data_IF_533895693883
#
_entry.id   IF_533895693883
#
_cell.length_a   1.000
_cell.length_b   1.000
_cell.length_c   1.000
_cell.angle_alpha   90.00
_cell.angle_beta   90.00
_cell.angle_gamma   90.00
#
_symmetry.space_group_name_H-M   'P 1'
#
loop_
_entity.id
_entity.type
_entity.pdbx_description
1 polymer ?
#
# COMPACT_ATOMS: atom_id res chain seq x y z
N UNK A 1 19.68 -84.88 -45.37
CA UNK A 1 19.18 -84.12 -46.33
C UNK A 1 18.57 -82.40 -46.03
N UNK A 2 19.92 -81.62 -45.90
CA UNK A 2 19.48 -80.56 -46.93
C UNK A 2 18.47 -79.62 -46.36
N UNK A 3 18.78 -78.69 -46.94
CA UNK A 3 19.83 -77.40 -46.78
C UNK A 3 19.42 -76.62 -46.18
N UNK A 4 20.44 -75.40 -45.27
CA UNK A 4 21.40 -74.47 -45.58
C UNK A 4 20.49 -73.68 -46.49
N UNK A 5 20.21 -72.40 -45.89
CA UNK A 5 20.08 -70.88 -46.17
C UNK A 5 20.85 -70.43 -45.41
N UNK A 6 22.11 -69.87 -45.52
CA UNK A 6 22.58 -68.55 -45.01
C UNK A 6 22.16 -67.31 -46.04
N UNK A 7 22.26 -65.89 -46.05
CA UNK A 7 21.78 -64.85 -46.83
C UNK A 7 23.60 -64.35 -46.32
N UNK A 8 24.36 -65.20 -47.00
CA UNK A 8 25.94 -63.83 -46.64
C UNK A 8 25.53 -62.64 -47.33
N UNK A 9 25.15 -61.90 -46.31
CA UNK A 9 25.23 -60.66 -46.93
C UNK A 9 26.47 -59.65 -46.93
N UNK A 10 26.76 -60.02 -48.21
CA UNK A 10 28.62 -59.10 -48.41
C UNK A 10 28.12 -58.13 -47.96
N UNK A 11 29.20 -57.23 -46.51
CA UNK A 11 29.72 -56.19 -46.57
C UNK A 11 30.39 -55.25 -47.30
N UNK A 12 29.07 -55.19 -48.54
CA UNK A 12 30.25 -53.90 -49.39
C UNK A 12 30.69 -53.12 -48.92
N UNK A 13 32.55 -53.03 -49.86
CA UNK A 13 33.29 -51.70 -49.09
C UNK A 13 32.55 -50.32 -48.67
N UNK A 14 32.91 -49.52 -47.78
CA UNK A 14 32.23 -48.17 -48.05
C UNK A 14 32.18 -47.86 -49.13
N UNK A 15 31.34 -47.18 -49.64
CA UNK A 15 31.47 -46.20 -50.86
C UNK A 15 31.77 -44.79 -50.96
N UNK A 16 33.03 -44.44 -51.14
CA UNK A 16 33.23 -43.14 -51.46
C UNK A 16 32.49 -41.82 -51.77
N UNK A 17 31.22 -42.25 -51.80
CA UNK A 17 30.57 -40.87 -52.35
C UNK A 17 29.33 -40.90 -50.77
N UNK A 18 28.97 -39.45 -50.53
CA UNK A 18 27.73 -39.75 -50.08
C UNK A 18 26.68 -40.47 -50.10
N UNK A 19 25.72 -41.00 -49.06
CA UNK A 19 24.67 -41.46 -49.41
C UNK A 19 23.28 -40.27 -49.65
N UNK A 20 22.84 -40.24 -50.69
CA UNK A 20 21.43 -39.94 -51.40
C UNK A 20 20.48 -40.41 -50.35
N UNK A 21 19.23 -39.34 -50.13
CA UNK A 21 17.69 -39.69 -49.42
C UNK A 21 17.13 -41.06 -49.79
N UNK A 22 17.42 -41.20 -51.08
CA UNK A 22 16.80 -42.94 -50.92
C UNK A 22 17.93 -43.71 -51.35
N UNK A 23 19.37 -44.03 -50.69
CA UNK A 23 20.33 -44.42 -50.14
C UNK A 23 20.51 -44.75 -48.70
N UNK A 24 19.00 -43.97 -48.00
CA UNK A 24 18.86 -44.37 -46.45
C UNK A 24 17.62 -45.65 -46.10
N UNK A 25 18.12 -45.90 -44.77
CA UNK A 25 17.11 -46.87 -44.46
C UNK A 25 15.54 -46.43 -44.74
N UNK A 26 14.71 -46.90 -43.97
CA UNK A 26 13.43 -46.37 -44.45
C UNK A 26 13.17 -45.74 -42.58
N UNK A 27 13.81 -46.05 -41.89
CA UNK A 27 13.75 -45.94 -40.14
C UNK A 27 14.70 -44.26 -39.75
N UNK A 28 15.33 -43.78 -41.20
CA UNK A 28 16.00 -42.50 -41.26
C UNK A 28 14.94 -41.06 -41.72
N UNK A 29 13.87 -41.83 -43.09
CA UNK A 29 13.30 -41.18 -43.59
C UNK A 29 11.70 -40.12 -43.04
N UNK A 30 11.41 -40.51 -41.67
CA UNK A 30 10.35 -40.18 -41.06
C UNK A 30 11.13 -38.71 -40.11
N UNK A 31 11.73 -39.09 -39.35
CA UNK A 31 12.64 -38.03 -38.70
C UNK A 31 13.87 -37.09 -39.49
N UNK A 32 14.17 -37.48 -40.65
CA UNK A 32 14.69 -36.87 -41.46
C UNK A 32 13.58 -35.49 -41.91
N UNK A 33 12.64 -36.07 -42.25
CA UNK A 33 12.14 -34.99 -43.51
C UNK A 33 10.88 -33.81 -42.31
N UNK A 34 10.66 -34.82 -40.97
CA UNK A 34 10.04 -34.04 -39.76
C UNK A 34 10.96 -33.38 -39.03
N UNK A 35 12.46 -33.47 -38.82
CA UNK A 35 13.26 -32.51 -38.31
C UNK A 35 14.28 -31.69 -39.36
N UNK A 36 14.28 -32.00 -40.46
CA UNK A 36 15.25 -31.56 -41.76
C UNK A 36 14.77 -30.34 -42.71
N UNK A 37 13.14 -30.35 -42.25
CA UNK A 37 12.10 -29.54 -43.17
C UNK A 37 11.34 -28.55 -42.62
N UNK A 38 11.10 -27.55 -43.10
CA UNK A 38 10.27 -27.07 -42.24
C UNK A 38 8.58 -26.77 -43.11
N UNK A 39 7.53 -27.25 -42.60
CA UNK A 39 6.49 -28.03 -43.12
C UNK A 39 5.73 -27.44 -44.53
N UNK A 40 6.13 -25.83 -44.16
CA UNK A 40 5.57 -24.84 -45.31
C UNK A 40 6.69 -25.21 -46.55
N UNK A 41 7.78 -25.57 -46.27
CA UNK A 41 8.89 -25.41 -47.30
C UNK A 41 8.51 -27.14 -47.81
N UNK A 42 8.15 -28.48 -47.00
CA UNK A 42 7.75 -29.53 -47.45
C UNK A 42 6.58 -29.57 -48.53
N UNK A 43 5.27 -28.91 -47.68
CA UNK A 43 3.85 -28.72 -49.33
C UNK A 43 4.32 -27.53 -50.54
N UNK A 44 5.38 -26.91 -50.39
CA UNK A 44 5.88 -26.00 -51.59
C UNK A 44 6.58 -27.31 -52.54
N UNK A 45 7.36 -28.03 -51.96
CA UNK A 45 8.67 -29.12 -52.43
C UNK A 45 6.81 -30.27 -53.25
N UNK A 46 6.51 -30.50 -52.44
CA UNK A 46 5.24 -31.74 -52.84
C UNK A 46 4.56 -30.74 -54.00
N UNK A 47 3.53 -29.62 -53.51
CA UNK A 47 3.35 -29.22 -54.49
C UNK A 47 3.67 -28.91 -56.11
N UNK A 48 5.23 -28.82 -56.34
CA UNK A 48 5.72 -28.52 -57.19
C UNK A 48 5.79 -30.18 -58.33
N UNK A 49 6.55 -31.18 -57.14
CA UNK A 49 6.36 -32.20 -57.56
C UNK A 49 5.21 -33.30 -58.26
N UNK A 50 4.09 -32.94 -57.44
CA UNK A 50 2.59 -33.28 -58.11
C UNK A 50 2.02 -32.36 -59.49
N UNK A 51 2.46 -31.18 -59.50
CA UNK A 51 2.26 -30.38 -60.70
C UNK A 51 0.98 -29.45 -60.30
N UNK A 52 0.98 -28.91 -59.03
CA UNK A 52 -0.56 -27.72 -58.82
C UNK A 52 -0.45 -27.70 -56.85
N UNK A 53 -0.97 -27.03 -56.55
CA UNK A 53 -1.65 -26.72 -55.04
C UNK A 53 -2.02 -28.09 -54.39
N UNK A 54 -1.25 -28.60 -53.75
CA UNK A 54 -1.65 -29.30 -52.42
C UNK A 54 -2.81 -29.28 -51.93
N UNK A 55 -3.81 -30.20 -51.80
CA UNK A 55 -5.11 -29.74 -50.99
C UNK A 55 -5.11 -30.89 -49.68
N UNK A 56 -3.97 -31.86 -49.79
CA UNK A 56 -3.72 -32.62 -48.37
C UNK A 56 -3.68 -31.84 -47.37
N UNK A 57 -3.56 -32.30 -46.08
CA UNK A 57 -3.50 -32.21 -44.75
C UNK A 57 -1.90 -31.90 -44.71
N UNK A 58 -1.60 -31.90 -43.37
CA UNK A 58 0.35 -31.97 -43.04
C UNK A 58 0.53 -32.81 -42.75
N UNK A 59 -0.22 -33.91 -41.96
CA UNK A 59 0.19 -35.46 -41.55
C UNK A 59 0.08 -36.16 -43.02
N UNK A 60 -1.05 -35.97 -44.11
CA UNK A 60 -0.84 -36.43 -45.36
C UNK A 60 0.43 -36.38 -46.03
N UNK A 61 0.88 -34.45 -46.12
CA UNK A 61 1.95 -34.07 -46.87
C UNK A 61 3.09 -34.98 -46.40
N UNK A 62 3.40 -34.80 -44.79
CA UNK A 62 4.36 -35.68 -44.27
C UNK A 62 4.88 -36.86 -44.79
N UNK A 63 3.49 -37.87 -44.25
CA UNK A 63 3.43 -39.46 -44.50
C UNK A 63 3.63 -39.59 -46.28
N UNK A 64 3.28 -39.00 -47.33
CA UNK A 64 3.47 -39.16 -48.97
C UNK A 64 5.10 -38.55 -49.14
N UNK A 65 5.40 -37.56 -48.44
CA UNK A 65 6.46 -37.04 -48.43
C UNK A 65 8.07 -38.45 -47.97
N UNK A 66 7.44 -39.14 -46.63
CA UNK A 66 8.25 -40.27 -46.48
C UNK A 66 8.58 -41.63 -47.45
N UNK A 67 7.33 -41.74 -47.82
CA UNK A 67 6.77 -42.69 -48.69
C UNK A 67 7.22 -42.45 -50.11
N UNK A 68 7.50 -41.66 -50.24
CA UNK A 68 8.52 -41.45 -51.55
C UNK A 68 10.16 -41.20 -51.65
N UNK A 69 10.58 -41.26 -50.19
CA UNK A 69 11.77 -41.24 -50.17
C UNK A 69 12.85 -42.55 -50.39
N UNK A 70 12.10 -43.61 -49.97
CA UNK A 70 12.54 -44.29 -50.01
C UNK A 70 13.01 -45.08 -51.96
N UNK A 71 12.35 -44.46 -53.06
CA UNK A 71 12.67 -44.74 -53.82
C UNK A 71 13.52 -43.40 -54.70
N UNK A 72 14.29 -43.70 -55.70
CA UNK A 72 14.28 -42.14 -56.81
C UNK A 72 13.42 -42.03 -57.51
N UNK A 73 12.88 -40.71 -57.36
CA UNK A 73 12.17 -39.76 -57.95
C UNK A 73 11.81 -38.25 -57.88
N UNK A 74 10.86 -37.51 -58.64
CA UNK A 74 10.80 -35.93 -59.09
C UNK A 74 10.69 -35.61 -56.86
N UNK A 75 10.02 -35.90 -56.35
CA UNK A 75 10.25 -35.66 -55.02
C UNK A 75 11.42 -36.15 -54.18
N UNK A 76 11.45 -36.90 -54.10
CA UNK A 76 13.14 -37.59 -53.58
C UNK A 76 14.37 -36.80 -54.21
N UNK A 77 14.31 -36.25 -55.22
CA UNK A 77 15.63 -35.41 -55.81
C UNK A 77 15.20 -34.11 -55.25
N UNK A 78 13.96 -33.57 -55.04
CA UNK A 78 13.75 -31.86 -54.61
C UNK A 78 14.04 -31.63 -53.41
N UNK A 79 13.56 -33.15 -52.53
CA UNK A 79 13.95 -33.16 -50.96
C UNK A 79 15.73 -33.66 -50.85
N UNK A 80 16.18 -34.20 -51.95
CA UNK A 80 17.68 -34.06 -51.76
C UNK A 80 18.29 -32.40 -52.00
N UNK A 81 17.60 -32.15 -53.34
CA UNK A 81 18.46 -30.45 -52.97
C UNK A 81 18.24 -29.72 -52.23
N UNK A 82 16.84 -29.69 -51.62
CA UNK A 82 16.47 -28.94 -50.21
C UNK A 82 17.64 -28.61 -49.47
N UNK A 83 17.99 -30.38 -48.71
CA UNK A 83 18.87 -30.39 -47.90
C UNK A 83 19.84 -30.53 -47.87
N UNK A 84 20.18 -30.42 -49.11
CA UNK A 84 21.91 -30.00 -49.52
C UNK A 84 22.17 -29.06 -49.46
N UNK A 85 21.22 -27.83 -49.94
CA UNK A 85 21.39 -26.19 -49.89
C UNK A 85 20.98 -25.83 -48.74
N UNK A 86 20.07 -26.29 -47.59
CA UNK A 86 19.67 -25.60 -46.76
C UNK A 86 21.42 -26.04 -45.88
N UNK A 87 21.63 -27.33 -45.76
CA UNK A 87 22.52 -27.55 -44.95
C UNK A 87 23.99 -27.59 -45.27
N UNK A 88 24.44 -26.83 -46.35
CA UNK A 88 25.31 -26.93 -47.09
C UNK A 88 26.73 -26.99 -46.19
N UNK A 89 26.96 -25.48 -44.90
CA UNK A 89 27.71 -25.32 -44.47
C UNK A 89 27.66 -26.80 -43.27
N UNK A 90 26.73 -26.94 -42.54
CA UNK A 90 27.04 -28.18 -41.69
C UNK A 90 27.41 -29.43 -42.61
N UNK A 91 26.93 -29.93 -43.89
CA UNK A 91 27.80 -30.67 -44.52
C UNK A 91 29.39 -30.72 -44.68
N UNK A 92 29.66 -28.90 -45.39
CA UNK A 92 30.97 -28.65 -45.09
C UNK A 92 31.90 -29.10 -43.71
N UNK A 93 31.34 -29.52 -43.00
CA UNK A 93 31.99 -29.13 -41.21
C UNK A 93 32.23 -30.97 -41.33
N UNK A 94 31.23 -31.29 -41.84
CA UNK A 94 30.99 -33.15 -41.75
C UNK A 94 32.18 -33.67 -42.49
N UNK A 95 32.70 -33.12 -43.61
CA UNK A 95 33.84 -33.40 -44.75
C UNK A 95 34.89 -33.70 -43.93
N UNK A 96 35.04 -32.94 -43.19
CA UNK A 96 36.43 -33.31 -42.00
C UNK A 96 36.30 -34.30 -41.45
N UNK A 97 35.86 -35.12 -41.57
CA UNK A 97 35.65 -36.65 -40.65
C UNK A 97 35.92 -37.43 -41.62
N UNK A 98 37.16 -38.28 -40.77
CA UNK A 98 37.70 -39.41 -42.33
C UNK A 98 37.46 -41.15 -41.38
N UNK A 99 36.64 -41.34 -40.57
CA UNK A 99 36.36 -42.40 -39.82
C UNK A 99 34.76 -42.15 -39.34
N UNK A 100 34.27 -43.22 -38.98
CA UNK A 100 33.28 -42.88 -38.64
C UNK A 100 32.71 -42.75 -36.73
N UNK A 101 34.33 -42.28 -36.25
CA UNK A 101 34.00 -42.29 -34.61
C UNK A 101 34.23 -40.67 -35.06
N UNK A 102 34.40 -39.79 -35.50
CA UNK A 102 34.32 -38.61 -36.12
C UNK A 102 33.31 -38.05 -36.20
N UNK A 103 32.49 -38.87 -37.09
CA UNK A 103 31.09 -38.13 -37.53
C UNK A 103 30.27 -38.35 -36.23
N UNK A 104 30.38 -39.66 -35.58
CA UNK A 104 29.45 -39.74 -34.38
C UNK A 104 29.82 -38.74 -33.08
N UNK A 105 30.89 -38.32 -33.21
CA UNK A 105 31.42 -36.75 -32.04
C UNK A 105 30.70 -35.96 -32.40
N UNK A 106 30.81 -35.34 -34.08
CA UNK A 106 30.51 -34.16 -34.30
C UNK A 106 28.69 -34.43 -34.35
N UNK A 107 27.97 -35.10 -34.00
CA UNK A 107 26.41 -35.67 -34.00
C UNK A 107 26.64 -35.35 -32.34
N UNK A 108 27.46 -36.14 -31.93
CA UNK A 108 27.24 -35.62 -30.27
C UNK A 108 27.25 -34.40 -29.72
N UNK A 109 28.23 -33.71 -30.16
CA UNK A 109 28.33 -32.32 -30.18
C UNK A 109 26.94 -31.48 -30.95
N UNK A 110 26.81 -31.57 -32.09
CA UNK A 110 25.39 -31.07 -32.25
C UNK A 110 24.27 -31.46 -31.25
N UNK A 111 23.91 -32.47 -30.71
CA UNK A 111 23.10 -32.99 -30.11
C UNK A 111 23.21 -32.16 -28.82
N UNK A 112 24.60 -31.68 -27.61
CA UNK A 112 24.62 -30.73 -26.85
C UNK A 112 24.16 -29.72 -26.84
N UNK A 113 23.57 -29.20 -28.44
CA UNK A 113 23.79 -27.71 -28.94
C UNK A 113 22.86 -27.63 -29.24
N UNK A 114 21.58 -28.31 -29.47
CA UNK A 114 20.58 -28.65 -29.71
C UNK A 114 20.37 -28.34 -31.44
N UNK A 115 21.42 -28.13 -32.13
CA UNK A 115 21.06 -28.14 -33.86
C UNK A 115 21.18 -29.02 -34.43
N UNK A 116 20.30 -30.01 -34.47
CA UNK A 116 19.97 -31.44 -34.20
C UNK A 116 19.89 -31.46 -36.04
N UNK A 117 19.05 -30.80 -37.02
CA UNK A 117 18.23 -31.05 -37.94
C UNK A 117 19.87 -31.11 -38.77
N UNK A 118 20.71 -30.30 -39.13
CA UNK A 118 21.86 -30.21 -40.07
C UNK A 118 22.34 -31.12 -39.84
N UNK A 119 23.03 -31.49 -38.67
CA UNK A 119 23.86 -32.59 -38.60
C UNK A 119 23.46 -33.79 -38.27
N UNK A 120 22.30 -34.09 -38.53
CA UNK A 120 21.29 -35.69 -38.46
C UNK A 120 20.91 -35.20 -40.86
N UNK A 121 20.96 -35.00 -41.43
CA UNK A 121 21.39 -34.73 -42.40
C UNK A 121 22.79 -34.85 -42.43
N UNK A 122 24.09 -34.36 -42.53
CA UNK A 122 25.47 -34.26 -42.91
C UNK A 122 26.09 -35.76 -42.37
N UNK A 123 25.12 -36.55 -40.99
CA UNK A 123 25.82 -37.38 -40.51
C UNK A 123 25.33 -38.80 -41.65
N UNK A 124 23.84 -38.71 -41.62
CA UNK A 124 23.55 -39.90 -42.34
C UNK A 124 24.12 -40.31 -43.92
N UNK A 125 24.36 -39.06 -44.31
CA UNK A 125 24.47 -39.01 -46.19
C UNK A 125 26.31 -38.94 -45.96
N UNK A 126 26.93 -39.07 -44.67
CA UNK A 126 28.39 -38.98 -44.85
C UNK A 126 28.71 -40.76 -45.20
N UNK A 127 30.06 -40.52 -46.05
CA UNK A 127 30.33 -42.04 -46.62
C UNK A 127 30.97 -42.60 -45.10
N UNK A 128 31.09 -42.25 -43.99
CA UNK A 128 31.75 -42.77 -43.01
C UNK A 128 30.77 -43.04 -41.84
N UNK A 129 29.70 -42.95 -42.05
CA UNK A 129 28.26 -43.62 -41.64
C UNK A 129 28.20 -44.86 -41.57
N UNK A 130 28.24 -45.94 -40.86
CA UNK A 130 27.93 -46.97 -40.88
C UNK A 130 26.15 -47.47 -40.28
N UNK A 131 26.08 -48.84 -40.41
CA UNK A 131 24.50 -49.02 -39.83
C UNK A 131 24.55 -48.82 -38.70
N UNK A 132 25.69 -48.90 -37.53
CA UNK A 132 25.28 -48.79 -36.10
C UNK A 132 24.98 -47.48 -36.01
N UNK A 133 26.03 -46.67 -36.51
CA UNK A 133 26.01 -44.84 -36.01
C UNK A 133 24.70 -44.27 -36.71
N UNK A 134 24.08 -45.25 -37.86
CA UNK A 134 22.89 -44.63 -38.49
C UNK A 134 22.08 -44.83 -37.92
N UNK A 135 21.61 -45.93 -37.07
CA UNK A 135 20.77 -46.78 -35.74
C UNK A 135 20.48 -46.03 -34.60
N UNK A 136 22.13 -45.37 -34.25
CA UNK A 136 22.10 -44.88 -33.09
C UNK A 136 21.43 -42.77 -33.16
N UNK A 137 21.86 -42.16 -34.53
CA UNK A 137 21.28 -41.56 -34.78
C UNK A 137 19.89 -40.92 -34.80
N UNK A 138 19.14 -42.15 -35.43
CA UNK A 138 17.83 -42.26 -35.20
C UNK A 138 17.23 -42.37 -33.89
N UNK A 139 17.48 -43.17 -32.72
CA UNK A 139 17.15 -43.36 -32.02
C UNK A 139 17.46 -42.14 -31.20
N UNK A 140 18.59 -40.99 -31.09
CA UNK A 140 18.99 -40.29 -30.42
C UNK A 140 17.33 -38.56 -30.72
N UNK A 141 17.60 -38.77 -31.65
CA UNK A 141 16.85 -38.41 -32.53
C UNK A 141 14.89 -37.72 -32.37
N UNK A 142 15.09 -39.79 -32.24
CA UNK A 142 13.35 -40.16 -31.70
C UNK A 142 13.58 -39.31 -30.29
N UNK A 143 14.05 -39.31 -29.48
CA UNK A 143 14.16 -38.92 -27.94
C UNK A 143 13.91 -37.50 -27.94
N UNK A 144 15.17 -37.06 -28.97
CA UNK A 144 15.22 -35.18 -28.80
C UNK A 144 13.21 -34.97 -29.55
N UNK A 145 12.61 -35.52 -30.35
CA UNK A 145 11.75 -35.55 -30.64
C UNK A 145 10.32 -35.19 -29.86
N UNK A 146 10.45 -36.42 -28.59
CA UNK A 146 9.43 -36.91 -27.88
C UNK A 146 9.81 -35.56 -26.79
N UNK A 147 11.21 -35.11 -26.48
CA UNK A 147 11.36 -33.76 -25.43
C UNK A 147 10.67 -33.12 -25.65
N UNK A 148 11.02 -32.36 -26.78
CA UNK A 148 10.57 -31.28 -27.62
C UNK A 148 9.13 -31.07 -27.68
N UNK A 149 8.39 -32.51 -27.61
CA UNK A 149 7.06 -32.62 -27.92
C UNK A 149 6.52 -32.28 -25.95
N UNK A 150 7.14 -32.92 -25.61
CA UNK A 150 6.93 -32.51 -23.73
C UNK A 150 6.97 -31.16 -23.60
N UNK A 151 8.48 -30.67 -23.53
CA UNK A 151 8.03 -29.85 -23.60
C UNK A 151 7.37 -28.15 -23.96
N UNK A 152 6.80 -28.58 -25.45
CA UNK A 152 5.96 -27.93 -25.89
C UNK A 152 4.41 -28.06 -25.34
N UNK A 153 3.92 -28.77 -24.81
CA UNK A 153 2.67 -28.54 -23.65
C UNK A 153 3.38 -28.45 -22.71
N UNK A 154 4.09 -28.62 -21.89
CA UNK A 154 4.73 -28.14 -20.39
C UNK A 154 4.42 -26.09 -20.74
N UNK A 155 4.70 -25.61 -21.98
CA UNK A 155 4.53 -24.62 -22.18
C UNK A 155 3.61 -23.83 -23.03
N UNK A 156 2.73 -24.69 -23.21
CA UNK A 156 1.42 -24.45 -23.66
C UNK A 156 0.55 -24.07 -22.45
N UNK A 157 0.81 -25.00 -21.81
CA UNK A 157 0.11 -25.00 -20.13
C UNK A 157 0.17 -23.63 -19.13
N UNK A 158 1.62 -23.70 -19.24
CA UNK A 158 2.23 -22.20 -18.74
C UNK A 158 1.98 -20.85 -19.66
N UNK A 159 1.57 -21.15 -21.19
CA UNK A 159 1.11 -19.93 -21.97
C UNK A 159 -0.90 -19.37 -21.41
N UNK A 160 -1.59 -20.99 -21.24
CA UNK A 160 -2.81 -20.81 -20.92
C UNK A 160 -2.97 -19.85 -19.70
N UNK A 161 -2.29 -20.32 -18.81
CA UNK A 161 -2.33 -20.06 -17.50
C UNK A 161 -1.98 -18.36 -17.00
N UNK A 162 -0.43 -18.06 -17.81
CA UNK A 162 -0.44 -16.66 -18.00
C UNK A 162 -1.61 -15.91 -18.75
N UNK A 163 -2.53 -16.42 -19.81
CA UNK A 163 -3.59 -15.83 -20.73
C UNK A 163 -4.59 -15.72 -18.88
N UNK A 164 -4.96 -16.65 -18.71
CA UNK A 164 -5.98 -16.91 -17.65
C UNK A 164 -5.76 -15.56 -16.19
N UNK A 165 -4.32 -15.57 -15.83
CA UNK A 165 -4.01 -14.67 -15.24
C UNK A 165 -4.08 -12.96 -15.70
N UNK A 166 -3.48 -13.07 -16.74
CA UNK A 166 -3.88 -11.98 -17.57
C UNK A 166 -5.33 -11.16 -17.70
N UNK A 167 -6.12 -11.96 -17.67
CA UNK A 167 -7.68 -11.55 -17.54
C UNK A 167 -8.13 -11.56 -16.52
N UNK A 168 -7.69 -11.92 -15.75
CA UNK A 168 -8.12 -11.95 -14.21
C UNK A 168 -7.81 -10.15 -13.51
N UNK A 169 -6.42 -9.97 -14.22
CA UNK A 169 -5.49 -8.77 -13.24
C UNK A 169 -6.44 -7.77 -14.24
N UNK A 170 -6.76 -7.93 -15.65
CA UNK A 170 -7.39 -6.84 -16.43
C UNK A 170 -8.64 -6.59 -16.00
N UNK A 171 -9.35 -7.84 -15.53
CA UNK A 171 -10.76 -7.81 -15.11
C UNK A 171 -10.50 -6.64 -13.62
N UNK A 172 -9.57 -6.92 -12.58
CA UNK A 172 -9.28 -6.12 -11.37
C UNK A 172 -8.93 -4.77 -11.61
N UNK A 173 -8.08 -4.59 -12.42
CA UNK A 173 -7.73 -3.33 -12.73
C UNK A 173 -8.93 -2.30 -13.41
N UNK A 174 -9.94 -3.02 -13.78
CA UNK A 174 -11.02 -2.26 -14.62
C UNK A 174 -11.67 -1.80 -13.40
N UNK A 175 -12.17 -2.85 -12.49
CA UNK A 175 -13.24 -2.60 -11.54
C UNK A 175 -12.48 -1.52 -10.70
N UNK A 176 -11.04 -1.52 -10.16
CA UNK A 176 -10.20 -0.31 -9.30
C UNK A 176 -10.40 0.87 -9.81
N UNK A 177 -9.98 1.00 -11.55
CA UNK A 177 -10.65 2.24 -11.88
C UNK A 177 -11.54 2.60 -11.86
N UNK A 178 -12.79 1.77 -12.20
CA UNK A 178 -14.06 2.30 -12.32
C UNK A 178 -14.53 2.97 -11.00
N UNK A 179 -14.20 2.09 -9.68
CA UNK A 179 -14.00 2.76 -8.30
C UNK A 179 -13.23 3.59 -7.93
N UNK A 180 -12.41 4.41 -8.04
CA UNK A 180 -11.31 4.93 -8.48
C UNK A 180 -12.25 6.29 -8.87
N UNK A 181 -12.55 6.67 -10.39
CA UNK A 181 -13.15 7.40 -10.92
C UNK A 181 -14.95 7.88 -9.77
N UNK A 182 -15.70 7.12 -9.21
CA UNK A 182 -16.61 7.06 -8.63
C UNK A 182 -16.55 7.95 -7.48
N UNK A 183 -15.39 7.37 -6.98
CA UNK A 183 -14.91 8.27 -5.74
C UNK A 183 -13.76 9.75 -6.04
N UNK A 184 -13.37 9.74 -6.92
CA UNK A 184 -13.20 11.00 -7.39
C UNK A 184 -14.10 12.30 -7.99
N UNK A 185 -15.09 11.92 -8.83
CA UNK A 185 -16.43 12.35 -9.16
C UNK A 185 -16.90 12.56 -7.50
N UNK A 186 -17.14 11.90 -6.66
CA UNK A 186 -17.79 12.42 -5.20
C UNK A 186 -16.81 13.39 -4.58
N UNK A 187 -15.65 13.06 -4.65
CA UNK A 187 -15.14 13.97 -3.40
C UNK A 187 -15.08 15.54 -4.50
N UNK A 188 -15.14 15.08 -5.60
CA UNK A 188 -15.31 16.89 -6.54
C UNK A 188 -16.34 17.40 -6.06
N UNK A 189 -17.84 17.03 -5.77
CA UNK A 189 -18.94 17.35 -6.33
C UNK A 189 -18.34 17.70 -4.33
N UNK A 190 -18.42 17.10 -3.97
CA UNK A 190 -18.33 17.68 -1.84
C UNK A 190 -17.67 18.51 -1.96
N UNK A 191 -16.02 19.29 -2.76
CA UNK A 191 -15.88 20.11 -2.37
C UNK A 191 -15.80 21.05 -3.49
N UNK A 192 -16.81 21.22 -4.26
CA UNK A 192 -17.06 22.20 -5.21
C UNK A 192 -18.59 23.01 -4.40
N UNK A 193 -19.26 21.90 -3.46
CA UNK A 193 -20.85 22.16 -2.58
C UNK A 193 -19.81 23.26 -1.63
N UNK A 194 -18.76 22.48 -1.01
CA UNK A 194 -17.75 23.31 0.23
C UNK A 194 -17.78 24.62 0.07
N UNK A 195 -16.92 24.66 -1.27
CA UNK A 195 -16.48 25.91 -1.94
C UNK A 195 -17.47 26.93 -2.28
N UNK A 196 -18.32 26.53 -2.40
CA UNK A 196 -19.96 27.53 -2.17
C UNK A 196 -19.76 28.06 -1.14
N UNK A 197 -20.10 27.28 0.16
CA UNK A 197 -20.36 27.00 1.15
C UNK A 197 -19.42 28.14 1.90
N UNK A 198 -18.30 28.10 1.80
CA UNK A 198 -17.69 28.65 2.22
C UNK A 198 -17.50 30.32 1.59
N UNK A 199 -17.47 30.62 0.19
CA UNK A 199 -17.77 31.88 -0.66
C UNK A 199 -18.90 31.98 0.04
N UNK A 200 -20.17 31.79 0.11
CA UNK A 200 -21.64 32.59 0.85
C UNK A 200 -21.45 33.16 1.99
N UNK A 201 -20.77 32.07 3.29
CA UNK A 201 -20.24 32.43 4.80
C UNK A 201 -19.17 33.64 4.46
N UNK A 202 -18.60 34.08 3.99
CA UNK A 202 -17.92 35.21 4.17
C UNK A 202 -19.08 36.08 3.29
N UNK A 203 -19.12 35.71 1.85
CA UNK A 203 -20.08 36.86 1.72
C UNK A 203 -21.24 37.60 2.99
N UNK A 204 -21.62 36.56 3.70
CA UNK A 204 -22.55 36.97 5.08
C UNK A 204 -21.99 37.77 5.78
N UNK A 205 -20.50 37.32 6.44
CA UNK A 205 -19.65 37.78 7.35
C UNK A 205 -19.09 39.58 6.27
N UNK A 206 -18.63 39.69 5.61
CA UNK A 206 -18.48 41.00 5.12
C UNK A 206 -19.63 41.96 5.03
N UNK A 207 -20.64 41.29 4.73
CA UNK A 207 -21.75 42.30 4.68
C UNK A 207 -22.27 42.70 6.29
N UNK A 208 -22.16 41.73 7.52
CA UNK A 208 -22.66 41.83 8.45
C UNK A 208 -21.22 42.98 9.09
N UNK A 209 -20.06 42.72 8.92
CA UNK A 209 -19.33 44.00 9.11
C UNK A 209 -19.48 45.21 8.57
N UNK A 210 -19.85 45.41 7.14
CA UNK A 210 -20.44 46.37 6.98
C UNK A 210 -20.92 47.65 7.21
N UNK A 211 -22.39 46.13 7.78
CA UNK A 211 -23.70 46.97 8.80
C UNK A 211 -23.61 47.14 10.01
N UNK A 212 -22.07 46.61 10.78
CA UNK A 212 -22.00 46.92 11.99
C UNK A 212 -21.21 48.48 11.91
N UNK A 213 -20.02 48.53 10.90
CA UNK A 213 -19.23 49.97 10.51
C UNK A 213 -20.22 50.99 10.28
N UNK A 214 -21.22 50.41 9.20
CA UNK A 214 -22.35 51.58 9.08
C UNK A 214 -23.44 52.42 10.72
N UNK A 215 -23.38 50.71 11.25
CA UNK A 215 -24.39 51.52 12.10
C UNK A 215 -23.17 52.05 13.68
N UNK A 216 -22.05 51.88 13.40
CA UNK A 216 -20.71 52.63 14.37
C UNK A 216 -20.86 53.65 13.95
N UNK A 217 -20.62 54.45 12.30
CA UNK A 217 -20.79 55.30 12.62
C UNK A 217 -22.39 56.52 12.56
N UNK A 218 -23.36 55.84 12.24
CA UNK A 218 -24.49 56.60 12.73
C UNK A 218 -24.53 56.56 13.90
N UNK A 219 -24.74 55.53 14.68
CA UNK A 219 -24.07 56.12 16.10
C UNK A 219 -22.70 57.24 17.05
N UNK A 220 -21.89 56.95 16.32
CA UNK A 220 -21.15 58.05 16.48
C UNK A 220 -21.57 59.73 16.25
N UNK A 221 -22.16 59.83 14.83
CA UNK A 221 -22.98 60.57 14.72
C UNK A 221 -23.95 61.38 15.28
N UNK A 222 -25.17 60.55 15.77
CA UNK A 222 -25.75 60.89 16.66
C UNK A 222 -25.76 61.39 17.99
N UNK A 223 -24.37 60.64 18.83
CA UNK A 223 -23.54 61.40 19.77
C UNK A 223 -23.43 62.24 19.63
N UNK A 224 -22.58 63.32 18.72
CA UNK A 224 -22.02 64.09 18.31
C UNK A 224 -23.54 65.27 18.09
N UNK A 225 -24.31 65.00 18.08
CA UNK A 225 -25.43 65.79 17.28
C UNK A 225 -26.15 65.92 18.78
N UNK A 226 -26.06 65.42 19.92
CA UNK A 226 -26.80 65.99 21.02
C UNK A 226 -25.61 66.77 21.93
N UNK A 227 -26.01 67.94 22.18
CA UNK A 227 -24.66 68.80 23.01
C UNK A 227 -24.86 68.91 24.47
N UNK A 228 -23.69 68.28 25.02
CA UNK A 228 -23.56 68.14 26.26
C UNK A 228 -23.39 66.62 26.50
N UNK A 229 -23.90 66.03 25.77
CA UNK A 229 -24.66 64.37 26.18
C UNK A 229 -23.33 63.60 27.21
N UNK A 230 -22.05 63.91 26.49
CA UNK A 230 -21.36 63.42 27.47
C UNK A 230 -20.55 64.19 28.62
N UNK A 231 -21.13 65.29 29.10
CA UNK A 231 -20.99 66.10 30.88
C UNK A 231 -22.21 65.44 31.33
N UNK A 232 -23.26 65.37 30.38
CA UNK A 232 -24.28 64.96 31.52
C UNK A 232 -24.43 63.80 31.96
N UNK A 233 -23.77 62.25 31.08
CA UNK A 233 -23.32 61.16 31.15
C UNK A 233 -22.41 61.18 32.15
N UNK A 234 -21.05 61.51 32.46
CA UNK A 234 -20.25 62.16 33.04
C UNK A 234 -20.68 62.31 34.64
N UNK A 235 -21.63 63.20 34.44
CA UNK A 235 -22.45 63.99 36.11
C UNK A 235 -23.51 62.76 36.53
N UNK A 236 -24.24 62.11 35.49
CA UNK A 236 -25.18 61.08 36.01
C UNK A 236 -24.67 59.55 36.99
N UNK A 237 -22.87 59.55 35.75
CA UNK A 237 -22.44 58.50 36.47
C UNK A 237 -21.46 58.79 37.86
N UNK A 238 -21.14 59.99 37.84
CA UNK A 238 -20.82 60.61 39.13
C UNK A 238 -22.06 61.04 40.77
N UNK A 239 -22.89 61.08 40.05
CA UNK A 239 -24.21 60.78 41.41
C UNK A 239 -24.59 59.71 41.80
N UNK A 240 -24.57 58.97 41.14
CA UNK A 240 -24.51 57.10 41.16
C UNK A 240 -23.26 56.71 41.65
N UNK A 241 -22.16 57.06 41.78
CA UNK A 241 -20.84 56.46 42.69
C UNK A 241 -20.88 57.48 43.69
N UNK A 242 -21.45 58.59 44.03
CA UNK A 242 -22.09 59.21 45.25
C UNK A 242 -23.40 58.56 45.78
N UNK A 243 -24.24 58.01 45.17
CA UNK A 243 -25.68 57.03 45.90
C UNK A 243 -24.84 56.44 46.39
N UNK A 244 -24.30 55.24 46.09
CA UNK A 244 -23.42 54.02 46.08
C UNK A 244 -22.64 54.85 47.52
N UNK A 245 -21.93 55.38 47.45
CA UNK A 245 -20.81 55.55 48.31
C UNK A 245 -21.91 55.98 49.82
N UNK A 246 -22.72 56.84 49.65
CA UNK A 246 -23.57 57.38 50.97
C UNK A 246 -24.69 56.30 51.22
N UNK A 247 -25.01 55.43 49.83
CA UNK A 247 -25.38 53.82 50.72
C UNK A 247 -24.58 53.30 51.38
N UNK A 248 -23.40 53.23 51.50
CA UNK A 248 -22.31 52.07 52.08
C UNK A 248 -22.10 53.31 53.27
N UNK A 249 -21.90 54.26 53.66
CA UNK A 249 -21.52 55.00 54.47
C UNK A 249 -22.72 55.07 55.39
N UNK A 250 -24.26 55.26 54.96
CA UNK A 250 -25.31 55.21 55.90
C UNK A 250 -25.58 53.45 56.63
N UNK A 251 -24.81 52.17 55.89
CA UNK A 251 -24.84 51.19 56.05
C UNK A 251 -23.86 51.18 57.12
N UNK A 252 -22.74 51.64 57.20
CA UNK A 252 -21.50 51.67 58.40
C UNK A 252 -22.11 52.43 59.31
N UNK A 253 -22.89 53.68 59.40
CA UNK A 253 -23.38 54.55 60.05
C UNK A 253 -24.20 53.18 61.04
N UNK A 254 -25.49 52.20 60.16
CA UNK A 254 -26.03 52.09 61.26
C UNK A 254 -25.37 50.79 62.10
N UNK A 255 -24.61 50.03 61.11
CA UNK A 255 -23.60 48.87 61.84
C UNK A 255 -22.87 49.40 63.07
N UNK A 256 -21.75 50.75 62.96
CA UNK A 256 -22.07 51.49 64.40
C UNK A 256 -22.73 52.25 65.41
N UNK A 257 -24.24 52.38 64.78
CA UNK A 257 -25.62 52.93 65.89
C UNK A 257 -25.92 51.40 66.68
N UNK A 258 -25.63 50.40 66.16
CA UNK A 258 -26.27 49.02 66.89
C UNK A 258 -25.35 49.21 68.25
N UNK A 259 -26.06 49.15 69.16
CA UNK A 259 -26.03 48.92 70.44
C UNK A 259 -25.38 47.51 70.55
N UNK A 260 -23.99 47.65 71.13
CA UNK A 260 -23.43 46.35 71.56
C UNK A 260 -24.37 45.46 72.20
N UNK A 261 -24.31 44.11 71.42
CA UNK A 261 -25.12 42.80 72.12
C UNK A 261 -25.00 42.45 73.68
N UNK A 262 -25.96 42.42 74.56
CA UNK A 262 -25.86 42.09 75.77
C UNK A 262 -25.45 40.66 75.80
N UNK A 263 -24.94 39.85 76.43
CA UNK A 263 -24.89 38.49 76.31
C UNK A 263 -25.54 37.77 77.34
N UNK A 264 -26.54 37.13 77.11
CA UNK A 264 -27.32 36.22 77.66
C UNK A 264 -27.74 34.62 76.87
N UNK A 265 -26.45 33.70 77.06
CA UNK A 265 -27.61 32.88 76.44
C UNK A 265 -28.29 31.51 76.05
N UNK A 266 -28.54 31.35 74.84
CA UNK A 266 -28.49 29.49 74.57
C UNK A 266 -29.91 29.51 74.38
N UNK A 267 -30.61 29.29 73.63
CA UNK A 267 -30.84 27.75 72.78
C UNK A 267 -31.22 27.57 71.20
N UNK A 268 -29.98 26.73 71.24
CA UNK A 268 -30.03 25.60 69.85
C UNK A 268 -30.27 26.15 68.19
N UNK A 269 -29.58 25.72 68.09
CA UNK A 269 -28.32 25.00 67.16
C UNK A 269 -28.92 25.29 65.27
N UNK A 270 -28.18 25.27 63.90
CA UNK A 270 -27.46 23.86 63.67
C UNK A 270 -25.65 24.64 64.00
N UNK A 271 -25.15 23.33 64.26
CA UNK A 271 -23.42 22.89 64.21
C UNK A 271 -22.95 23.40 62.84
N UNK A 272 -22.03 24.70 62.40
CA UNK A 272 -21.17 24.63 61.63
C UNK A 272 -19.89 24.33 62.51
N UNK A 273 -19.12 22.86 61.53
CA UNK A 273 -17.98 22.44 62.22
C UNK A 273 -17.10 24.00 62.20
N UNK A 274 -16.34 23.60 63.13
CA UNK A 274 -14.28 24.56 63.37
C UNK A 274 -13.96 24.33 62.05
N UNK A 275 -12.95 25.18 61.39
CA UNK A 275 -12.58 24.70 60.57
C UNK A 275 -11.89 23.73 60.54
N UNK A 276 -11.71 22.90 59.85
CA UNK A 276 -10.70 21.58 59.83
C UNK A 276 -9.68 22.46 59.56
N UNK A 277 -8.56 21.62 61.20
CA UNK A 277 -6.99 21.43 61.14
C UNK A 277 -6.62 21.82 59.70
N UNK A 278 -5.23 22.42 58.95
CA UNK A 278 -4.46 22.40 58.31
C UNK A 278 -3.65 21.00 57.79
N UNK A 279 -4.38 20.40 58.18
CA UNK A 279 -3.53 18.89 57.36
C UNK A 279 -2.70 19.80 56.32
N UNK A 280 -1.00 19.90 56.80
CA UNK A 280 0.45 20.57 56.21
C UNK A 280 -0.24 18.93 54.73
N UNK A 281 -0.34 19.83 53.36
CA UNK A 281 -0.46 19.10 52.37
C UNK A 281 0.74 20.10 51.83
N UNK A 282 1.88 19.41 51.90
CA UNK A 282 3.13 20.74 51.54
C UNK A 282 3.11 20.44 50.01
N UNK A 283 2.45 20.87 49.53
CA UNK A 283 2.60 21.73 47.74
C UNK A 283 3.19 22.53 47.53
N UNK A 284 3.92 23.52 48.87
CA UNK A 284 4.93 24.78 48.84
C UNK A 284 5.71 24.53 47.79
N UNK A 285 5.37 25.69 46.60
CA UNK A 285 6.44 26.14 45.56
C UNK A 285 6.32 24.79 44.59
N UNK A 286 5.07 24.09 44.81
CA UNK A 286 5.13 23.42 43.06
C UNK A 286 4.19 24.07 42.26
N UNK A 287 4.26 23.86 41.07
CA UNK A 287 3.23 23.74 40.05
C UNK A 287 2.50 23.00 40.02
N UNK A 288 1.20 23.71 39.86
CA UNK A 288 0.04 22.28 39.90
C UNK A 288 -0.88 22.56 38.42
N UNK A 289 -1.14 21.99 37.49
CA UNK A 289 -2.04 21.83 36.49
C UNK A 289 -3.01 21.35 36.58
N UNK A 290 -4.23 22.25 36.54
CA UNK A 290 -5.85 21.51 35.83
C UNK A 290 -5.63 20.97 34.62
N UNK A 291 -6.28 20.21 34.23
CA UNK A 291 -6.94 20.23 32.60
C UNK A 291 -8.32 20.10 32.53
N UNK A 292 -8.82 20.39 32.50
CA UNK A 292 -10.07 20.63 32.12
C UNK A 292 -10.90 21.44 33.50
N UNK A 293 -12.57 21.44 33.12
CA UNK A 293 -13.51 22.00 34.40
C UNK A 293 -14.23 22.99 33.88
N UNK A 294 -15.77 23.21 34.39
CA UNK A 294 -16.33 24.30 33.90
C UNK A 294 -15.54 25.37 34.89
N UNK A 295 -15.68 26.28 33.40
CA UNK A 295 -15.26 27.56 33.88
C UNK A 295 -15.52 28.35 35.36
N UNK A 296 -16.79 28.09 35.94
CA UNK A 296 -17.19 28.43 37.12
C UNK A 296 -16.39 28.35 38.30
N UNK A 297 -15.71 26.99 38.27
CA UNK A 297 -15.59 26.29 39.33
C UNK A 297 -13.31 26.80 39.05
N UNK A 298 -13.15 27.41 38.09
CA UNK A 298 -11.26 27.36 38.19
C UNK A 298 -11.26 28.62 38.87
N UNK A 299 -11.48 29.33 39.14
CA UNK A 299 -11.60 30.81 40.57
C UNK A 299 -11.60 30.15 41.78
N UNK A 300 -12.54 28.80 42.15
CA UNK A 300 -12.49 28.26 43.60
C UNK A 300 -11.43 27.58 43.85
N UNK A 301 -10.55 26.48 42.46
CA UNK A 301 -9.74 26.06 42.64
C UNK A 301 -8.47 26.26 42.54
N UNK A 302 -8.04 27.57 41.88
CA UNK A 302 -7.10 28.54 41.91
C UNK A 302 -6.82 29.13 43.50
N UNK A 303 -7.64 29.65 44.30
CA UNK A 303 -7.98 29.88 45.25
C UNK A 303 -7.57 28.92 46.68
N UNK A 304 -8.34 27.62 46.40
CA UNK A 304 -7.36 26.62 47.15
C UNK A 304 -5.98 26.31 46.74
N UNK A 305 -5.57 26.01 46.25
CA UNK A 305 -4.11 25.93 45.76
C UNK A 305 -3.14 26.55 45.88
N UNK A 306 -3.83 28.12 45.71
CA UNK A 306 -2.51 28.99 46.10
C UNK A 306 -2.77 29.57 47.59
N UNK A 307 -3.61 29.06 48.45
CA UNK A 307 -3.93 29.15 49.72
C UNK A 307 -2.98 28.40 50.55
N UNK A 308 -2.69 27.04 49.57
CA UNK A 308 -1.66 25.92 50.04
C UNK A 308 -0.21 26.07 49.76
N UNK A 309 0.00 27.73 49.42
CA UNK A 309 1.51 27.66 48.83
C UNK A 309 1.90 27.21 47.68
N UNK A 310 1.41 26.79 46.27
CA UNK A 310 1.31 26.12 45.24
C UNK A 310 1.02 27.06 44.35
N UNK A 311 1.75 26.80 42.71
CA UNK A 311 1.46 27.66 42.00
C UNK A 311 0.31 27.14 41.03
N UNK A 312 -1.11 27.94 40.37
CA UNK A 312 -1.78 26.96 39.68
C UNK A 312 -2.20 27.28 38.26
N UNK A 313 -1.92 26.72 37.55
CA UNK A 313 -2.09 26.67 36.21
C UNK A 313 -3.97 25.94 35.58
N UNK A 314 -4.40 26.27 34.39
CA UNK A 314 -5.23 25.93 34.14
C UNK A 314 -5.26 25.86 32.39
N UNK A 315 -5.45 24.45 32.03
CA UNK A 315 -5.70 24.32 30.26
C UNK A 315 -7.37 23.56 30.09
N UNK A 316 -8.13 23.77 29.71
CA UNK A 316 -9.18 23.87 29.31
C UNK A 316 -9.29 22.50 29.03
N UNK A 317 -8.28 21.40 28.17
CA UNK A 317 -8.19 19.66 28.00
C UNK A 317 -8.83 20.22 25.90
N UNK A 318 -8.53 21.01 25.60
CA UNK A 318 -8.11 21.28 24.33
C UNK A 318 -9.61 21.35 23.36
N UNK A 319 -10.87 22.26 24.56
CA UNK A 319 -11.96 22.43 23.57
C UNK A 319 -11.84 23.69 22.80
N UNK A 320 -11.09 24.61 23.24
CA UNK A 320 -10.65 25.99 22.22
C UNK A 320 -9.08 26.52 22.39
N UNK A 321 -7.76 25.54 22.89
CA UNK A 321 -7.05 25.92 23.12
C UNK A 321 -6.19 24.46 22.40
N UNK A 322 -4.99 25.51 21.62
CA UNK A 322 -4.06 24.51 20.62
C UNK A 322 -3.36 23.28 21.35
N UNK A 323 -3.21 22.42 20.52
CA UNK A 323 -3.04 21.27 21.55
C UNK A 323 -1.39 21.00 21.54
N UNK A 324 -0.86 21.75 21.40
CA UNK A 324 0.53 22.02 21.41
C UNK A 324 1.05 22.78 22.59
N UNK A 325 0.25 23.73 23.09
CA UNK A 325 0.23 24.27 24.28
C UNK A 325 -0.01 23.18 25.68
N UNK A 326 -0.59 22.58 25.53
CA UNK A 326 -0.97 21.41 26.47
C UNK A 326 0.12 20.42 26.70
N UNK A 327 1.24 19.97 25.74
CA UNK A 327 2.31 19.74 26.25
C UNK A 327 3.46 20.33 26.86
N UNK A 328 3.59 21.54 27.01
CA UNK A 328 4.24 22.27 27.12
C UNK A 328 3.75 22.88 28.75
N UNK A 329 2.51 23.14 28.64
CA UNK A 329 1.72 23.40 30.58
C UNK A 329 1.70 21.96 31.29
N UNK A 330 1.76 20.34 30.24
CA UNK A 330 2.29 19.62 31.05
C UNK A 330 3.76 19.45 31.58
N UNK A 331 4.70 19.88 30.83
CA UNK A 331 5.97 20.17 31.37
C UNK A 331 6.50 20.62 32.18
N UNK A 332 5.84 22.21 32.50
CA UNK A 332 6.34 23.07 33.22
C UNK A 332 5.48 22.59 34.84
N UNK A 333 4.65 21.28 34.64
CA UNK A 333 3.53 20.91 36.12
C UNK A 333 4.26 20.17 36.99
N UNK A 334 4.56 20.07 38.32
CA UNK A 334 4.91 19.73 38.88
C UNK A 334 3.66 18.10 39.77
N UNK A 335 2.49 18.64 39.61
CA UNK A 335 1.30 17.97 39.88
C UNK A 335 0.33 18.10 38.61
N UNK A 336 -0.18 17.12 37.96
CA UNK A 336 -1.52 17.92 37.06
C UNK A 336 -2.71 16.57 37.62
N UNK A 337 -3.70 17.75 37.86
CA UNK A 337 -4.80 17.32 38.02
C UNK A 337 -5.74 17.46 36.83
N UNK A 338 -6.53 15.97 36.28
CA UNK A 338 -7.01 15.62 35.18
C UNK A 338 -8.65 15.16 35.56
N UNK A 339 -9.30 16.26 34.63
CA UNK A 339 -10.78 16.26 34.69
C UNK A 339 -11.41 15.29 34.08
N UNK A 340 -11.61 14.06 34.23
CA UNK A 340 -11.66 13.04 32.94
C UNK A 340 -13.26 13.49 32.52
N UNK A 341 -14.01 13.72 32.91
CA UNK A 341 -15.36 14.22 32.60
C UNK A 341 -15.73 15.95 32.21
N UNK A 342 -14.82 16.08 31.92
CA UNK A 342 -14.41 17.93 31.69
C UNK A 342 -13.92 17.89 30.63
N UNK A 343 -13.05 17.08 29.90
CA UNK A 343 -12.04 16.57 28.76
C UNK A 343 -12.43 16.58 27.12
N UNK A 344 -11.44 16.59 26.41
CA UNK A 344 -11.61 15.67 25.06
C UNK A 344 -10.75 14.35 25.28
N UNK A 345 -11.27 13.19 24.50
CA UNK A 345 -11.09 12.00 24.32
C UNK A 345 -9.33 11.80 24.31
N UNK A 346 -8.90 12.57 23.06
CA UNK A 346 -7.68 12.56 22.88
C UNK A 346 -6.64 13.65 23.66
N UNK A 347 -6.91 14.42 24.72
CA UNK A 347 -6.55 15.06 25.89
C UNK A 347 -6.42 14.76 27.01
N UNK A 348 -7.19 13.60 27.14
CA UNK A 348 -7.51 12.51 28.40
C UNK A 348 -6.16 11.41 28.56
N UNK A 349 -6.23 11.00 26.76
CA UNK A 349 -4.55 9.95 27.02
C UNK A 349 -3.46 10.22 26.98
N UNK A 350 -3.87 11.80 26.37
CA UNK A 350 -2.08 12.70 25.94
C UNK A 350 -1.71 12.94 27.69
N UNK A 351 -2.80 13.35 28.95
CA UNK A 351 -1.85 13.78 29.96
C UNK A 351 -1.89 11.77 30.46
N UNK A 352 -2.43 11.18 30.49
CA UNK A 352 -2.18 9.75 30.51
C UNK A 352 -0.93 9.23 30.40
N UNK A 353 -0.45 9.32 29.03
CA UNK A 353 0.78 8.63 28.74
C UNK A 353 1.76 9.49 28.63
N UNK A 354 1.40 10.77 29.20
CA UNK A 354 2.57 11.90 29.65
C UNK A 354 2.81 11.86 30.85
N UNK A 355 2.05 12.06 31.57
CA UNK A 355 2.50 11.48 33.21
C UNK A 355 3.41 9.98 33.35
N UNK A 356 2.24 8.77 32.22
CA UNK A 356 3.24 7.71 32.65
C UNK A 356 4.69 7.32 31.78
N UNK A 357 5.05 7.87 31.18
CA UNK A 357 6.07 8.51 30.35
C UNK A 357 7.51 9.18 31.61
N UNK A 358 7.06 9.99 32.03
CA UNK A 358 7.71 11.16 32.99
C UNK A 358 7.73 10.95 34.15
N UNK A 359 6.75 10.11 34.51
CA UNK A 359 6.92 9.83 36.29
C UNK A 359 6.02 10.60 37.08
N UNK A 360 5.07 11.73 36.34
CA UNK A 360 4.93 12.91 37.36
C UNK A 360 3.92 12.71 37.94
N UNK A 361 3.36 12.66 39.12
CA UNK A 361 1.91 12.93 39.91
C UNK A 361 0.89 13.16 39.16
N UNK A 362 0.07 12.10 38.45
CA UNK A 362 -1.70 13.05 37.55
C UNK A 362 -2.30 12.18 39.17
N UNK A 363 -3.09 13.09 39.26
CA UNK A 363 -4.42 12.42 39.75
C UNK A 363 -5.49 12.93 38.95
N UNK A 364 -6.48 11.78 38.56
CA UNK A 364 -7.53 11.51 37.46
C UNK A 364 -9.14 11.98 38.27
N UNK A 365 -9.52 12.74 38.34
CA UNK A 365 -11.03 13.30 39.22
C UNK A 365 -11.96 13.21 38.36
N UNK A 366 -13.04 12.59 38.60
CA UNK A 366 -14.04 12.20 37.63
C UNK A 366 -15.74 13.20 37.59
N UNK A 367 -15.85 13.58 39.07
CA UNK A 367 -16.82 14.69 39.08
C UNK A 367 -15.95 16.41 38.91
N UNK A 368 -16.17 17.53 38.73
CA UNK A 368 -15.63 18.27 38.60
C UNK A 368 -16.42 19.34 40.03
N UNK A 369 -16.32 18.50 40.71
CA UNK A 369 -16.50 19.04 42.73
C UNK A 369 -15.37 19.62 43.17
N UNK A 370 -15.68 20.74 44.39
CA UNK A 370 -14.57 21.06 45.16
C UNK A 370 -13.97 20.03 45.98
N UNK A 371 -15.07 19.36 46.71
CA UNK A 371 -14.98 18.04 47.55
C UNK A 371 -14.23 17.28 46.76
N UNK A 372 -14.48 16.90 45.28
CA UNK A 372 -13.62 15.65 45.13
C UNK A 372 -12.26 16.42 44.31
N UNK A 373 -12.16 17.34 44.22
CA UNK A 373 -10.49 17.97 44.20
C UNK A 373 -9.71 18.24 45.53
N UNK A 374 -10.28 18.33 46.75
CA UNK A 374 -9.70 18.38 48.34
C UNK A 374 -9.54 16.71 48.34
N UNK A 375 -9.94 15.82 47.82
CA UNK A 375 -9.90 14.24 48.29
C UNK A 375 -9.00 14.05 47.35
N UNK A 376 -8.93 14.35 46.43
CA UNK A 376 -7.70 14.02 44.84
C UNK A 376 -6.29 14.69 44.83
N UNK A 377 -6.34 15.75 46.16
CA UNK A 377 -4.92 16.40 46.72
C UNK A 377 -4.53 15.79 48.24
N UNK A 378 -5.03 15.23 48.59
CA UNK A 378 -5.36 14.62 49.89
C UNK A 378 -4.73 13.07 49.78
N UNK A 379 -5.36 12.36 48.59
CA UNK A 379 -5.11 11.40 48.04
C UNK A 379 -3.29 11.27 47.24
N UNK A 380 -2.99 12.29 46.53
CA UNK A 380 -1.78 12.58 45.87
C UNK A 380 -0.74 13.05 47.22
N UNK A 381 -1.29 13.78 48.15
CA UNK A 381 -0.63 14.48 49.62
C UNK A 381 -0.20 13.00 50.51
N UNK A 382 -1.01 12.35 50.72
CA UNK A 382 -0.37 11.04 51.40
C UNK A 382 0.57 9.77 51.17
N UNK A 383 1.16 10.02 49.62
CA UNK A 383 2.33 9.81 48.72
C UNK A 383 3.40 9.91 48.99
N UNK A 384 3.69 10.93 49.78
CA UNK A 384 4.90 12.07 49.76
C UNK A 384 4.69 12.05 51.54
N UNK A 385 4.60 11.13 52.15
CA UNK A 385 4.96 10.77 53.88
C UNK A 385 5.99 9.78 54.09
#
# INVERSE_FOLDING_TARGET
MRDQHAPGEAAGAPASRRRRVWDLSQACHCPLVGVGLPLACLRKLVGKATGGRVIADDYEVHVGAVSECGSRNRLSEALQKELERRYAPIVLRFRAARNGAQVAQLWADAMAKGDVAGAFWAGLSHPRCDAALEERMCRDLHMVQHQAGACLRADMDKFGRLIDENASLGRELAESRLRGQALLLEKTTELARHDALLMQARALAIGKDSAIDALRAELAQLRAAIPGLASRQRLAQRLSQMDERERELRMQLAEWKQPAPRPAAAAALPVSAPPPAITTIHLLEQSVLCVGGRSGNVASYRAMIERVGAQFSHHDGGLEDNARMLDSSLAAADLVICQSACISHGAYWRVKEHCKRTGKRCVFIDNPSISSLERGLREAGAETA
#
